data_IF_556050677392
#
_entry.id   IF_556050677392
#
_cell.length_a   1.000
_cell.length_b   1.000
_cell.length_c   1.000
_cell.angle_alpha   90.00
_cell.angle_beta   90.00
_cell.angle_gamma   90.00
#
_symmetry.space_group_name_H-M   'P 1'
#
loop_
_entity.id
_entity.type
_entity.pdbx_description
1 polymer ?
#
# COMPACT_ATOMS: atom_id res chain seq x y z
N UNK A 1 -11.15 15.66 -1.61
CA UNK A 1 -11.17 14.37 -1.69
C UNK A 1 -10.46 13.21 -2.27
N UNK A 2 -9.41 12.41 -1.82
CA UNK A 2 -8.65 11.87 -2.52
C UNK A 2 -9.39 10.28 -2.53
N UNK A 3 -9.24 10.44 -4.01
CA UNK A 3 -8.91 8.55 -4.41
C UNK A 3 -8.26 7.83 -4.48
N UNK A 4 -6.76 7.84 -4.17
CA UNK A 4 -6.08 7.16 -3.99
C UNK A 4 -6.52 6.39 -2.69
N UNK A 5 -7.00 6.41 -1.75
CA UNK A 5 -7.27 5.46 -0.63
C UNK A 5 -8.48 4.61 -1.08
N UNK A 6 -9.31 5.32 -1.52
CA UNK A 6 -10.21 4.21 -2.37
C UNK A 6 -9.95 2.91 -2.86
N UNK A 7 -8.48 2.89 -3.57
CA UNK A 7 -7.41 1.64 -4.06
C UNK A 7 -7.77 0.78 -3.15
N UNK A 8 -7.30 1.00 -1.86
CA UNK A 8 -7.29 0.15 -0.49
C UNK A 8 -8.94 -0.69 0.27
N UNK A 9 -8.90 -1.63 -0.02
CA UNK A 9 -9.96 -2.00 0.37
C UNK A 9 -9.50 -3.10 2.10
N UNK A 10 -10.66 -3.68 2.82
CA UNK A 10 -10.66 -4.23 4.25
C UNK A 10 -11.82 -4.78 4.05
N UNK A 11 -11.46 -6.05 4.17
CA UNK A 11 -12.86 -7.03 3.84
C UNK A 11 -12.22 -8.40 4.76
N UNK A 12 -13.46 -8.65 5.50
CA UNK A 12 -13.20 -9.69 6.35
C UNK A 12 -12.68 -11.14 5.42
N UNK A 13 -13.28 -11.16 4.52
CA UNK A 13 -12.73 -12.29 3.48
C UNK A 13 -11.36 -12.45 2.70
N UNK A 14 -10.88 -11.32 2.94
CA UNK A 14 -9.64 -10.96 1.89
C UNK A 14 -8.91 -11.00 2.78
N UNK A 15 -7.58 -11.02 1.97
CA UNK A 15 -6.08 -11.32 2.82
C UNK A 15 -5.92 -11.02 4.52
N UNK A 16 -7.12 -11.97 4.78
CA UNK A 16 -7.42 -12.18 6.10
C UNK A 16 -7.86 -10.85 7.00
N UNK A 17 -9.12 -9.74 6.20
CA UNK A 17 -9.28 -9.46 7.41
C UNK A 17 -8.13 -7.86 6.76
N UNK A 18 -7.15 -7.78 6.31
CA UNK A 18 -6.15 -6.95 6.52
C UNK A 18 -6.35 -6.11 5.10
N UNK A 19 -5.76 -5.06 5.20
CA UNK A 19 -6.11 -3.66 4.21
C UNK A 19 -5.18 -4.68 2.65
N UNK A 20 -5.89 -4.64 1.84
CA UNK A 20 -5.46 -5.02 0.69
C UNK A 20 -5.82 -4.01 -0.45
N UNK A 21 -5.30 -4.18 -1.60
CA UNK A 21 -5.39 -3.59 -2.39
C UNK A 21 -6.57 -3.67 -3.51
N UNK A 22 -7.10 -2.84 -3.74
CA UNK A 22 -8.74 -3.28 -4.13
C UNK A 22 -8.89 -3.91 -5.46
N UNK A 23 -9.69 -5.19 -5.00
CA UNK A 23 -9.70 -6.42 -6.54
C UNK A 23 -8.58 -7.09 -6.60
N UNK A 24 -7.50 -6.65 -5.76
CA UNK A 24 -6.91 -8.76 -5.78
C UNK A 24 -6.29 -8.90 -4.30
N UNK A 25 -5.20 -9.54 -4.73
CA UNK A 25 -5.24 -10.24 -2.92
C UNK A 25 -3.95 -9.69 -2.17
N UNK A 26 -3.33 -8.59 -2.85
CA UNK A 26 -2.06 -8.20 -2.56
C UNK A 26 -2.34 -7.19 -1.16
N UNK A 27 -1.65 -7.63 -0.30
CA UNK A 27 -1.92 -6.75 1.23
C UNK A 27 -0.85 -5.21 0.60
N UNK A 28 -1.38 -4.36 1.19
CA UNK A 28 -0.32 -3.15 1.29
C UNK A 28 0.62 -2.75 2.39
N UNK A 29 0.73 -4.07 3.42
CA UNK A 29 1.66 -4.21 4.18
C UNK A 29 2.94 -4.84 3.22
N UNK A 30 2.59 -6.00 2.04
CA UNK A 30 3.18 -6.68 1.17
C UNK A 30 4.08 -5.36 0.35
N UNK A 31 3.16 -4.73 -0.22
CA UNK A 31 3.99 -3.44 -1.16
C UNK A 31 4.77 -2.75 0.21
N UNK A 32 4.40 -2.26 1.05
CA UNK A 32 5.10 -1.49 1.95
C UNK A 32 6.65 -2.04 2.19
N UNK A 33 6.45 -3.40 2.20
CA UNK A 33 7.78 -4.46 3.24
C UNK A 33 8.68 -3.73 1.61
N UNK A 34 7.86 -4.39 0.53
CA UNK A 34 9.20 -4.49 -0.67
C UNK A 34 9.94 -2.98 -0.68
N UNK A 35 9.25 -1.87 -0.84
CA UNK A 35 9.32 -0.29 -0.65
C UNK A 35 10.77 -0.58 0.45
N UNK A 36 10.36 -1.02 1.55
CA UNK A 36 11.31 -0.69 2.70
C UNK A 36 12.69 -1.88 2.82
N UNK A 37 12.69 -2.74 1.51
CA UNK A 37 13.35 -3.73 1.14
C UNK A 37 14.57 -2.65 -0.33
N UNK A 38 13.72 -1.75 -0.34
CA UNK A 38 14.95 -1.45 -1.55
C UNK A 38 14.45 -1.78 -2.97
N UNK A 39 12.79 -2.01 -2.91
CA UNK A 39 12.70 -2.33 -4.45
C UNK A 39 12.13 -1.17 -4.69
N UNK A 40 12.11 -0.85 -6.33
CA UNK A 40 11.41 0.56 -6.67
C UNK A 40 10.42 0.20 -7.42
N UNK A 41 10.10 0.89 -7.50
CA UNK A 41 8.53 0.92 -8.00
C UNK A 41 7.88 0.08 -9.58
N UNK A 42 9.37 0.45 -10.00
CA UNK A 42 9.05 0.10 -11.79
C UNK A 42 9.38 -1.94 -11.39
N UNK A 43 10.26 -2.21 -10.50
CA UNK A 43 10.66 -3.32 -10.13
C UNK A 43 9.17 -4.33 -9.37
N UNK A 44 8.36 -3.23 -8.51
CA UNK A 44 7.45 -3.88 -7.97
C UNK A 44 6.06 -3.70 -9.27
N UNK A 45 6.09 -2.91 -10.51
CA UNK A 45 5.15 -3.05 -11.00
C UNK A 45 5.50 -3.70 -12.44
N UNK A 46 6.39 -4.30 -12.41
CA UNK A 46 7.29 -5.51 -13.29
C UNK A 46 6.81 -6.86 -12.69
N UNK A 47 6.58 -6.84 -11.14
CA UNK A 47 6.40 -8.56 -10.68
C UNK A 47 4.87 -8.39 -10.85
N UNK A 48 4.42 -7.15 -9.98
CA UNK A 48 2.82 -6.96 -10.27
C UNK A 48 2.17 -6.14 -11.29
N UNK A 49 2.22 -6.96 -12.81
CA UNK A 49 1.66 -6.04 -13.95
C UNK A 49 0.15 -5.37 -13.97
N UNK A 50 -0.63 -5.63 -12.54
CA UNK A 50 -1.64 -5.02 -12.75
C UNK A 50 -1.69 -3.80 -11.92
N UNK A 51 -0.43 -3.59 -11.42
CA UNK A 51 -0.15 -2.62 -10.35
C UNK A 51 0.24 -1.00 -11.39
N UNK A 52 -0.62 0.02 -11.05
CA UNK A 52 -0.26 1.09 -11.27
C UNK A 52 0.77 1.96 -10.33
N UNK A 53 1.20 2.92 -10.24
CA UNK A 53 2.11 3.80 -9.79
C UNK A 53 0.70 4.70 -8.33
N UNK A 54 -0.25 4.78 -8.83
CA UNK A 54 -1.19 5.03 -7.91
C UNK A 54 -1.86 4.20 -6.90
N UNK A 55 -1.72 2.86 -6.96
CA UNK A 55 -1.90 2.13 -5.98
C UNK A 55 -0.78 2.11 -5.33
N UNK A 56 0.91 2.19 -5.55
CA UNK A 56 1.79 2.02 -4.76
C UNK A 56 1.57 3.50 -3.88
N UNK A 57 0.75 4.60 -4.73
CA UNK A 57 1.29 5.67 -4.02
C UNK A 57 -0.22 5.64 -2.34
N UNK A 58 -1.59 4.93 -2.96
CA UNK A 58 -2.08 4.69 -2.09
C UNK A 58 -2.10 3.85 -0.66
N UNK A 59 -1.09 2.99 -1.08
CA UNK A 59 -0.44 2.46 0.46
C UNK A 59 0.14 3.27 0.77
N UNK A 60 0.93 3.90 0.09
CA UNK A 60 1.50 5.35 0.91
C UNK A 60 1.12 6.15 1.61
N UNK A 61 0.06 6.83 0.86
CA UNK A 61 -0.93 7.23 2.00
C UNK A 61 -1.89 6.94 2.88
N UNK A 62 -2.07 5.83 2.87
CA UNK A 62 -2.96 4.82 4.24
C UNK A 62 -1.67 4.36 4.57
N UNK A 63 -0.59 4.22 4.84
CA UNK A 63 0.65 4.27 5.74
C UNK A 63 0.68 5.46 6.56
N UNK A 64 0.99 6.39 6.29
CA UNK A 64 0.64 8.04 6.60
C UNK A 64 -0.64 8.16 7.05
N UNK A 65 -1.05 8.20 6.78
CA UNK A 65 -2.59 7.39 7.77
C UNK A 65 -2.94 6.93 8.79
N UNK A 66 -2.15 5.82 9.10
CA UNK A 66 -1.79 4.97 9.85
C UNK A 66 -0.98 5.43 11.17
N UNK A 67 -0.18 5.89 10.49
CA UNK A 67 0.89 6.75 11.31
C UNK A 67 0.35 8.22 12.00
N UNK A 68 -0.40 8.81 11.69
CA UNK A 68 -0.91 10.06 12.45
C UNK A 68 0.00 10.11 13.24
N UNK A 69 0.33 9.42 14.56
CA UNK A 69 -0.14 9.91 15.62
C UNK A 69 1.87 9.63 15.72
N UNK A 70 2.00 8.44 15.21
CA UNK A 70 3.87 8.55 15.39
C UNK A 70 4.68 9.82 14.66
N UNK A 71 4.88 10.21 15.91
CA UNK A 71 6.46 11.27 15.63
C UNK A 71 7.17 10.44 15.14
N UNK A 72 7.85 10.78 13.59
CA UNK A 72 9.57 10.13 13.30
C UNK A 72 9.78 11.36 13.47
N UNK A 73 10.85 11.71 14.57
CA UNK A 73 11.93 12.13 14.33
C UNK A 73 13.21 12.18 13.72
N UNK A 74 13.42 12.56 12.78
CA UNK A 74 14.50 12.20 11.51
C UNK A 74 16.02 12.46 11.92
N UNK A 75 16.15 13.66 13.23
CA UNK A 75 17.16 14.22 14.22
C UNK A 75 17.64 13.11 14.67
#
# INVERSE_FOLDING_TARGET
MNSLLSRITVEAGRCGGRPCIRGYRLRVKDVLELLAHGASWAEIMADHPFLESDEIRACLEFAAAQNDHVIVRAS
#
